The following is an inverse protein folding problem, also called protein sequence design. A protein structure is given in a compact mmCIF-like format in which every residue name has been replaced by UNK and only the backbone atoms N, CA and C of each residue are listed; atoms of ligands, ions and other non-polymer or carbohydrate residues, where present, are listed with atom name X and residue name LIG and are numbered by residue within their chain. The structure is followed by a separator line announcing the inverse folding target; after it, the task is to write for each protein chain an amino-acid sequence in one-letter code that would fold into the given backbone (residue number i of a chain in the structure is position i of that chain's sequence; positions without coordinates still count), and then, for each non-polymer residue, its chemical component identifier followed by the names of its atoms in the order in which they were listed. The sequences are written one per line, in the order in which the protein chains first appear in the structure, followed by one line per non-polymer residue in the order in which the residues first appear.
data_IF_852982376201
#
_entry.id   IF_852982376201
#
_cell.length_a   1.000
_cell.length_b   1.000
_cell.length_c   1.000
_cell.angle_alpha   90.00
_cell.angle_beta   90.00
_cell.angle_gamma   90.00
#
_symmetry.space_group_name_H-M   'P 1'
#
loop_
_entity.id
_entity.type
_entity.pdbx_description
1 polymer ?
#
# COMPACT_ATOMS: atom_id res chain seq x y z
N UNK A 1 16.48 -7.02 -15.44
CA UNK A 1 16.22 -5.74 -15.05
C UNK A 1 15.00 -5.25 -15.92
N UNK A 2 14.11 -5.24 -14.96
CA UNK A 2 12.60 -5.12 -14.70
C UNK A 2 12.27 -3.49 -14.55
N UNK A 3 11.38 -2.64 -14.86
CA UNK A 3 11.23 -1.36 -14.51
C UNK A 3 10.30 -1.36 -13.65
N UNK A 4 10.48 -0.14 -13.11
CA UNK A 4 9.62 0.38 -11.31
C UNK A 4 8.53 -0.07 -10.97
N UNK A 5 8.31 -0.44 -10.17
CA UNK A 5 7.10 -1.49 -9.64
C UNK A 5 6.68 0.23 -8.28
N UNK A 6 5.86 1.42 -9.36
CA UNK A 6 5.74 2.71 -8.42
C UNK A 6 5.03 2.26 -7.61
N UNK A 7 4.37 2.91 -6.45
CA UNK A 7 3.50 2.89 -5.58
C UNK A 7 2.45 2.84 -5.53
N UNK A 8 1.26 1.56 -5.46
CA UNK A 8 -0.02 2.00 -5.79
C UNK A 8 -0.51 2.19 -4.43
N UNK A 9 -1.12 3.36 -4.33
CA UNK A 9 -2.41 3.19 -2.97
C UNK A 9 -3.35 3.01 -3.83
N UNK A 10 -4.08 1.83 -3.40
CA UNK A 10 -5.63 1.33 -3.65
C UNK A 10 -6.23 2.36 -2.55
N UNK A 11 -7.06 2.68 -3.12
CA UNK A 11 -8.66 3.76 -2.43
C UNK A 11 -9.57 3.04 -2.94
N UNK A 12 -10.72 2.41 -2.32
CA UNK A 12 -12.14 2.13 -3.37
C UNK A 12 -12.66 1.40 -2.44
N UNK A 13 -14.29 1.89 -3.15
CA UNK A 13 -15.31 1.15 -2.04
C UNK A 13 -15.67 0.12 -2.63
N UNK A 14 -15.93 -0.99 -1.87
CA UNK A 14 -16.19 -2.14 -1.38
C UNK A 14 -15.05 -3.16 -2.00
N UNK A 15 -15.32 -4.82 -1.64
CA UNK A 15 -13.88 -5.23 -1.97
C UNK A 15 -13.95 -5.67 -3.94
N UNK A 16 -13.41 -4.83 -4.67
CA UNK A 16 -13.09 -5.01 -5.85
C UNK A 16 -11.53 -5.36 -6.02
N UNK A 17 -11.28 -6.31 -5.13
CA UNK A 17 -9.81 -7.03 -5.11
C UNK A 17 -9.44 -7.95 -6.34
N UNK A 18 -10.17 -7.56 -7.71
CA UNK A 18 -9.51 -8.43 -8.34
C UNK A 18 -8.45 -7.68 -8.87
N UNK A 19 -8.24 -6.23 -8.92
CA UNK A 19 -7.29 -6.08 -9.22
C UNK A 19 -6.15 -6.47 -8.65
N UNK A 20 -5.77 -6.85 -7.57
CA UNK A 20 -4.78 -7.42 -6.93
C UNK A 20 -4.54 -8.30 -6.71
N UNK A 21 -5.40 -9.58 -7.38
CA UNK A 21 -4.96 -10.92 -7.66
C UNK A 21 -4.02 -11.27 -8.77
N UNK A 22 -3.94 -10.75 -9.50
CA UNK A 22 -2.68 -10.81 -10.55
C UNK A 22 -1.05 -9.91 -10.21
N UNK A 23 -1.00 -9.17 -8.33
CA UNK A 23 0.05 -8.82 -7.93
C UNK A 23 0.66 -9.49 -6.89
N UNK A 24 -0.02 -10.13 -6.96
CA UNK A 24 0.90 -11.23 -5.58
C UNK A 24 0.61 -10.59 -4.06
N UNK A 25 0.03 -9.32 -3.66
CA UNK A 25 -0.64 -8.86 -2.43
C UNK A 25 -1.63 -10.32 -1.80
N UNK A 26 -1.37 -10.06 -0.42
CA UNK A 26 -2.42 -11.11 0.37
C UNK A 26 -3.74 -10.88 0.40
N UNK A 27 -4.37 -11.76 0.27
CA UNK A 27 -5.88 -11.14 0.64
C UNK A 27 -7.08 -12.10 1.27
N UNK A 28 -7.35 -11.92 2.36
CA UNK A 28 -8.14 -12.47 3.15
C UNK A 28 -9.04 -13.38 2.50
N UNK A 29 -10.05 -14.25 3.49
CA UNK A 29 -11.05 -15.14 2.79
C UNK A 29 -11.93 -14.28 2.17
N UNK A 30 -12.70 -13.05 2.66
CA UNK A 30 -13.38 -11.69 2.36
C UNK A 30 -13.06 -11.30 1.58
N UNK A 31 -11.85 -11.85 0.86
CA UNK A 31 -11.34 -10.57 0.09
C UNK A 31 -10.57 -9.42 -0.16
N UNK A 32 -10.21 -9.26 1.18
CA UNK A 32 -9.70 -8.11 1.68
C UNK A 32 -7.94 -7.92 2.21
N UNK A 33 -7.36 -6.44 2.01
CA UNK A 33 -6.51 -7.00 1.26
C UNK A 33 -5.35 -6.82 2.69
N UNK A 34 -4.91 -7.93 2.97
CA UNK A 34 -3.95 -7.73 4.38
C UNK A 34 -3.38 -6.49 4.59
N UNK A 35 -3.31 -5.89 5.51
CA UNK A 35 -2.24 -4.67 6.23
C UNK A 35 -2.01 -4.72 7.27
N UNK A 36 -0.47 -4.34 7.78
CA UNK A 36 0.10 -4.01 9.00
C UNK A 36 -0.74 -3.10 9.80
N UNK A 37 -0.45 -2.32 10.71
CA UNK A 37 -0.50 -1.15 11.70
C UNK A 37 -0.02 -0.28 11.18
N UNK A 38 0.74 -0.09 10.30
CA UNK A 38 1.05 0.85 9.08
C UNK A 38 0.71 0.71 8.05
N UNK A 39 -0.38 -0.05 7.54
CA UNK A 39 -1.16 -0.36 6.07
C UNK A 39 -0.09 -0.61 5.08
N UNK A 40 1.14 -1.40 5.56
CA UNK A 40 1.90 -2.30 4.42
C UNK A 40 1.26 -3.30 3.91
N UNK A 41 1.15 -3.99 3.38
CA UNK A 41 1.04 -5.22 2.16
C UNK A 41 2.13 -5.99 2.65
N UNK A 42 2.01 -7.11 1.99
CA UNK A 42 3.23 -7.99 2.17
C UNK A 42 3.94 -7.80 0.89
N UNK A 43 3.89 -6.63 0.17
CA UNK A 43 4.85 -6.26 -1.28
C UNK A 43 5.26 -5.20 -0.30
N UNK A 44 6.73 -5.02 -0.83
CA UNK A 44 7.36 -3.91 -0.18
C UNK A 44 7.02 -2.54 -1.06
N UNK A 45 6.85 -1.52 -0.52
CA UNK A 45 6.69 -0.15 -1.63
C UNK A 45 4.89 -0.39 -1.68
N UNK A 46 3.82 -0.95 -1.55
CA UNK A 46 2.65 -1.13 -1.26
C UNK A 46 2.26 -1.06 -0.24
N UNK A 47 1.28 -0.15 -0.22
CA UNK A 47 0.25 -0.07 1.02
C UNK A 47 -1.39 0.43 0.57
N UNK A 48 -2.08 -0.01 1.08
CA UNK A 48 -3.02 -0.16 1.09
C UNK A 48 -4.41 0.66 2.29
N UNK A 49 -5.41 1.12 2.03
CA UNK A 49 -5.86 1.68 3.45
C UNK A 49 -7.77 1.88 2.70
N UNK A 50 -8.42 2.15 3.49
CA UNK A 50 -10.34 2.29 3.44
C UNK A 50 -10.94 0.69 3.16
N UNK A 51 -11.92 0.68 2.47
CA UNK A 51 -12.85 -0.14 2.72
C UNK A 51 -12.15 -1.44 1.72
N UNK A 52 -11.08 -1.14 1.09
CA UNK A 52 -10.31 -2.57 0.31
C UNK A 52 -9.49 -3.53 1.87
N UNK A 53 -9.40 -2.58 2.79
CA UNK A 53 -8.52 -3.43 3.64
C UNK A 53 -9.93 -3.81 4.87
N UNK A 54 -10.99 -3.60 4.69
CA UNK A 54 -12.39 -4.13 5.54
C UNK A 54 -12.36 -3.49 6.19
N UNK A 55 -11.13 -3.06 7.28
CA UNK A 55 -10.73 -2.13 8.14
C UNK A 55 -11.43 -0.26 8.24
N UNK A 56 -12.30 0.02 6.95
CA UNK A 56 -12.78 1.60 7.37
C UNK A 56 -14.07 1.51 6.27
N UNK A 57 -15.12 0.79 7.26
CA UNK A 57 -16.04 1.33 6.54
C UNK A 57 -16.75 2.78 7.33
N UNK A 58 -16.05 3.43 7.69
CA UNK A 58 -16.23 4.92 8.20
C UNK A 58 -15.63 5.82 7.46
N UNK A 59 -16.22 6.66 6.89
CA UNK A 59 -15.27 7.67 6.11
C UNK A 59 -14.20 8.80 7.34
N UNK A 60 -14.45 8.47 8.23
CA UNK A 60 -12.95 9.29 9.17
C UNK A 60 -11.90 8.35 9.44
N UNK A 61 -12.02 6.65 9.67
CA UNK A 61 -11.07 5.51 9.79
C UNK A 61 -10.39 5.78 8.30
N UNK A 62 -11.36 5.50 7.53
CA UNK A 62 -10.29 5.17 5.97
C UNK A 62 -9.85 6.45 5.96
N UNK A 63 -9.57 7.95 5.99
CA UNK A 63 -9.04 9.11 5.93
C UNK A 63 -7.88 8.90 6.68
N UNK A 64 -7.94 8.50 8.30
CA UNK A 64 -6.77 8.10 9.13
C UNK A 64 -5.84 6.69 8.67
N UNK A 65 -6.60 5.99 7.78
CA UNK A 65 -5.71 4.64 7.16
C UNK A 65 -5.47 5.27 6.20
N UNK A 66 -5.54 6.26 5.50
CA UNK A 66 -5.32 6.60 4.01
C UNK A 66 -3.81 8.03 4.47
N UNK A 67 -4.04 8.52 5.40
CA UNK A 67 -3.01 9.51 6.10
C UNK A 67 -1.47 8.61 6.25
N UNK A 68 -1.96 7.46 6.89
CA UNK A 68 -1.01 6.50 7.69
C UNK A 68 -0.08 5.55 6.59
N UNK A 69 -0.90 5.39 5.41
CA UNK A 69 -0.36 4.65 4.30
C UNK A 69 0.55 6.02 3.51
N UNK A 70 -0.14 7.30 3.10
CA UNK A 70 0.60 8.07 2.68
C UNK A 70 1.67 8.42 3.02
N UNK A 71 1.94 8.51 4.77
CA UNK A 71 3.63 8.75 5.08
C UNK A 71 4.35 7.81 4.96
N UNK A 72 3.83 5.85 5.10
CA UNK A 72 4.69 4.94 4.70
C UNK A 72 5.29 5.07 3.37
N UNK A 73 4.37 5.44 2.42
CA UNK A 73 4.78 5.45 0.89
C UNK A 73 5.90 6.75 0.86
N UNK A 74 5.66 8.05 1.33
CA UNK A 74 6.89 8.71 1.51
C UNK A 74 7.73 8.25 1.73
N UNK A 75 7.74 7.69 2.92
CA UNK A 75 9.22 7.09 3.64
C UNK A 75 9.64 6.06 2.97
N UNK A 76 9.14 5.25 2.28
CA UNK A 76 9.86 4.18 1.40
C UNK A 76 10.11 5.41 0.04
N UNK A 77 9.46 6.06 -0.64
CA UNK A 77 10.36 6.93 -1.73
C UNK A 77 11.49 7.74 -1.03
N UNK A 78 11.87 7.93 -0.03
CA UNK A 78 12.96 9.11 0.51
C UNK A 78 13.86 7.83 0.59
N UNK A 79 13.17 6.53 0.91
CA UNK A 79 14.43 5.78 1.01
C UNK A 79 15.25 4.96 0.13
N UNK A 80 14.66 4.58 -1.04
CA UNK A 80 15.10 4.32 -2.47
C UNK A 80 15.65 5.58 -3.08
N UNK A 81 15.18 6.61 -3.06
CA UNK A 81 15.92 7.84 -3.79
C UNK A 81 17.55 8.08 -2.44
N UNK A 82 17.69 7.96 -1.86
CA UNK A 82 18.85 7.56 -0.54
C UNK A 82 19.54 6.50 -1.35
N UNK A 83 19.29 5.11 -1.64
CA UNK A 83 20.31 3.89 -1.93
C UNK A 83 20.52 4.27 -3.62
N UNK A 84 19.74 5.00 -4.60
CA UNK A 84 20.10 5.46 -5.76
C UNK A 84 20.64 6.02 -5.94
N UNK A 85 21.14 7.36 -4.84
CA UNK A 85 21.79 8.72 -4.95
C UNK A 85 23.44 7.79 -5.65
N UNK A 86 24.21 8.43 -6.52
CA UNK A 86 25.41 7.65 -6.61
C UNK A 86 26.27 7.97 -5.01
N UNK A 87 27.01 6.61 -5.02
CA UNK A 87 27.98 7.13 -3.83
C UNK A 87 29.53 7.87 -4.17
N UNK A 88 29.47 8.94 -4.04
CA UNK A 88 30.73 9.63 -4.11
C UNK A 88 31.89 8.83 -3.25
N UNK A 89 32.77 7.78 -4.17
CA UNK A 89 33.87 7.25 -3.97
C UNK A 89 34.83 8.92 -3.96
#
# INVERSE_FOLDING_TARGET
MAPERFGTIIIGGGPMTNLVKKTGIEVDKRGCIKVDRRQATNVEGVYAAGDCTCGGMQIVTAAGEGAMAAIQAYRYVKRIKKRTAPKNS
#
